data_IF_018807304291
#
_entry.id   IF_018807304291
#
_cell.length_a   1.000
_cell.length_b   1.000
_cell.length_c   1.000
_cell.angle_alpha   90.00
_cell.angle_beta   90.00
_cell.angle_gamma   90.00
#
_symmetry.space_group_name_H-M   'P 1'
#
loop_
_entity.id
_entity.type
_entity.pdbx_description
1 polymer ?
#
# COMPACT_ATOMS: atom_id res chain seq x y z
N UNK A 1 26.50 -31.04 22.60
CA UNK A 1 25.23 -29.85 22.90
C UNK A 1 24.33 -29.31 21.59
N UNK A 2 23.55 -29.71 21.29
CA UNK A 2 23.45 -29.66 19.36
C UNK A 2 22.50 -28.81 19.75
N UNK A 3 22.71 -27.98 19.26
CA UNK A 3 21.76 -26.53 18.52
C UNK A 3 21.00 -26.96 17.47
N UNK A 4 20.21 -27.49 17.57
CA UNK A 4 19.15 -27.79 15.96
C UNK A 4 17.54 -27.79 16.71
N UNK A 5 16.89 -26.65 16.34
CA UNK A 5 15.52 -26.90 16.21
C UNK A 5 14.86 -25.42 16.58
N UNK A 6 15.56 -24.42 16.59
CA UNK A 6 15.13 -22.87 16.35
C UNK A 6 14.29 -22.53 14.89
N UNK A 7 15.11 -23.27 13.56
CA UNK A 7 14.30 -22.54 12.86
C UNK A 7 13.32 -23.68 12.21
N UNK A 8 13.08 -24.45 11.95
CA UNK A 8 12.33 -25.47 11.94
C UNK A 8 10.96 -25.13 12.71
N UNK A 9 11.01 -24.99 13.66
CA UNK A 9 9.57 -24.33 14.40
C UNK A 9 8.95 -23.16 14.12
N UNK A 10 9.93 -21.91 13.73
CA UNK A 10 9.71 -20.64 12.73
C UNK A 10 8.64 -20.77 11.31
N UNK A 11 9.57 -21.93 10.70
CA UNK A 11 8.63 -21.66 9.09
C UNK A 11 7.34 -22.42 9.39
N UNK A 12 7.60 -23.83 10.56
CA UNK A 12 6.84 -24.51 10.34
C UNK A 12 5.54 -23.23 11.02
N UNK A 13 5.94 -22.84 12.15
CA UNK A 13 4.44 -21.11 12.45
C UNK A 13 4.24 -20.60 11.20
N UNK A 14 4.90 -19.80 10.54
CA UNK A 14 4.84 -19.43 9.70
C UNK A 14 3.94 -20.07 8.38
N UNK A 15 4.03 -21.26 8.13
CA UNK A 15 3.00 -21.69 7.04
C UNK A 15 1.87 -21.83 7.90
N UNK A 16 2.00 -22.35 9.04
CA UNK A 16 0.29 -22.47 9.58
C UNK A 16 -0.23 -20.77 9.63
N UNK A 17 0.33 -19.55 9.94
CA UNK A 17 -0.26 -18.74 9.58
C UNK A 17 -0.97 -18.13 8.07
N UNK A 18 0.13 -18.60 7.68
CA UNK A 18 0.20 -18.23 5.82
C UNK A 18 -1.63 -19.39 5.32
N UNK A 19 -1.81 -20.61 5.80
CA UNK A 19 -2.86 -21.28 5.64
C UNK A 19 -4.12 -20.81 6.52
N UNK A 20 -4.01 -20.22 8.05
CA UNK A 20 -5.04 -19.50 8.23
C UNK A 20 -5.60 -18.37 7.51
N UNK A 21 -4.70 -17.58 7.11
CA UNK A 21 -4.97 -16.17 6.71
C UNK A 21 -5.52 -16.21 4.89
N UNK A 22 -5.05 -17.78 4.28
CA UNK A 22 -5.81 -18.28 3.04
C UNK A 22 -6.83 -18.33 3.04
N UNK A 23 -7.51 -19.73 4.22
CA UNK A 23 -8.98 -20.08 4.52
C UNK A 23 -9.53 -18.66 5.06
N UNK A 24 -9.16 -17.34 5.13
CA UNK A 24 -9.87 -16.31 5.92
C UNK A 24 -10.50 -15.83 4.89
N UNK A 25 -9.84 -15.59 3.54
CA UNK A 25 -9.68 -14.79 2.42
C UNK A 25 -10.84 -15.60 1.36
N UNK A 26 -10.68 -16.99 1.51
CA UNK A 26 -11.32 -17.69 0.54
C UNK A 26 -12.29 -17.96 0.78
N UNK A 27 -12.83 -17.79 2.34
CA UNK A 27 -14.37 -17.99 3.34
C UNK A 27 -14.47 -16.21 3.07
N UNK A 28 -14.22 -15.46 2.56
CA UNK A 28 -14.49 -14.32 2.57
C UNK A 28 -15.16 -13.55 1.12
N UNK A 29 -14.07 -14.42 -0.07
CA UNK A 29 -14.40 -14.24 -1.41
C UNK A 29 -16.15 -15.18 -1.82
N UNK A 30 -15.97 -16.40 -0.94
CA UNK A 30 -16.89 -17.26 -0.51
C UNK A 30 -17.93 -16.46 -0.31
N UNK A 31 -18.57 -15.38 0.03
CA UNK A 31 -19.02 -15.05 1.46
C UNK A 31 -19.79 -15.50 2.26
N UNK A 32 -19.12 -16.83 2.67
CA UNK A 32 -19.45 -17.79 4.03
C UNK A 32 -19.31 -17.06 5.24
N UNK A 33 -18.79 -15.80 5.36
CA UNK A 33 -18.27 -14.79 6.53
C UNK A 33 -18.75 -13.51 6.24
N UNK A 34 -19.14 -12.74 7.62
CA UNK A 34 -19.19 -11.50 7.11
C UNK A 34 -17.68 -10.49 7.23
N UNK A 35 -17.79 -9.30 6.45
CA UNK A 35 -16.67 -8.80 6.27
C UNK A 35 -16.23 -7.96 7.77
N UNK A 36 -16.76 -7.69 8.73
CA UNK A 36 -16.95 -7.50 10.20
C UNK A 36 -16.33 -8.26 10.68
N UNK A 37 -16.79 -9.62 11.13
CA UNK A 37 -15.31 -10.76 11.11
C UNK A 37 -14.18 -10.75 10.26
N UNK A 38 -13.93 -10.96 9.20
CA UNK A 38 -12.78 -11.02 8.41
C UNK A 38 -11.93 -9.36 9.03
N UNK A 39 -12.48 -8.35 8.96
CA UNK A 39 -11.65 -7.08 9.41
C UNK A 39 -10.78 -7.65 11.27
N UNK A 40 -12.14 -7.92 11.86
CA UNK A 40 -11.65 -8.65 13.28
C UNK A 40 -10.65 -9.37 13.25
N UNK A 41 -10.06 -10.24 12.38
CA UNK A 41 -9.15 -10.91 12.26
C UNK A 41 -8.06 -10.55 11.76
N UNK A 42 -7.98 -9.84 10.40
CA UNK A 42 -6.96 -8.92 9.54
C UNK A 42 -6.23 -8.22 11.10
N UNK A 43 -7.36 -7.36 11.65
CA UNK A 43 -6.36 -6.48 12.41
C UNK A 43 -5.71 -7.51 13.80
N UNK A 44 -6.15 -8.56 14.00
CA UNK A 44 -5.21 -10.02 14.95
C UNK A 44 -4.04 -9.90 14.47
N UNK A 45 -4.12 -10.57 13.06
CA UNK A 45 -3.01 -10.86 12.48
C UNK A 45 -1.92 -10.01 11.95
N UNK A 46 -2.55 -8.51 11.69
CA UNK A 46 -1.59 -6.92 11.95
C UNK A 46 -0.62 -7.23 13.10
N UNK A 47 -1.56 -7.48 14.32
CA UNK A 47 -0.82 -7.13 15.40
C UNK A 47 0.18 -8.44 16.24
N UNK A 48 0.39 -9.65 15.17
CA UNK A 48 0.58 -10.51 16.01
C UNK A 48 1.53 -11.12 15.27
N UNK A 49 1.58 -11.17 14.41
CA UNK A 49 2.58 -11.98 13.01
C UNK A 49 2.63 -11.08 12.07
N UNK A 50 2.01 -9.75 11.50
CA UNK A 50 2.23 -9.03 10.39
C UNK A 50 1.34 -9.92 9.37
N UNK A 51 1.77 -9.26 7.91
CA UNK A 51 1.37 -10.29 6.68
C UNK A 51 2.51 -10.38 6.25
N UNK A 52 2.55 -11.76 5.61
CA UNK A 52 4.01 -12.25 5.25
C UNK A 52 4.41 -11.80 3.97
N UNK A 53 3.42 -11.42 3.15
CA UNK A 53 3.99 -10.69 1.37
C UNK A 53 2.84 -10.25 1.34
N UNK A 54 3.15 -9.36 -0.14
CA UNK A 54 2.29 -8.48 -0.63
C UNK A 54 0.81 -8.78 -0.73
N UNK A 55 0.79 -10.24 -1.40
CA UNK A 55 -0.31 -10.84 -1.59
C UNK A 55 -1.86 -10.64 -0.74
N UNK A 56 -1.55 -11.30 0.29
CA UNK A 56 -2.06 -11.01 1.59
C UNK A 56 -2.53 -9.43 1.95
N UNK A 57 -1.12 -8.71 2.28
CA UNK A 57 -1.25 -7.09 2.85
C UNK A 57 -2.20 -6.24 1.43
N UNK A 58 -2.33 -6.44 0.46
CA UNK A 58 -3.00 -5.86 -0.93
C UNK A 58 -4.55 -6.14 -0.49
N UNK A 59 -5.05 -7.52 -0.20
CA UNK A 59 -6.42 -8.06 0.28
C UNK A 59 -6.77 -7.15 0.95
N UNK A 60 -5.64 -7.62 2.61
CA UNK A 60 -6.33 -6.68 3.93
C UNK A 60 -5.97 -5.28 3.97
N UNK A 61 -5.01 -4.54 3.38
CA UNK A 61 -5.37 -2.78 2.92
C UNK A 61 -6.14 -2.68 2.75
N UNK A 62 -6.74 -3.36 1.27
CA UNK A 62 -8.19 -2.75 0.65
C UNK A 62 -9.41 -3.50 1.60
N UNK A 63 -9.37 -4.26 2.56
CA UNK A 63 -10.81 -4.33 2.71
C UNK A 63 -10.32 -3.41 4.22
N UNK A 64 -9.71 -3.29 4.80
CA UNK A 64 -9.08 -2.92 6.03
C UNK A 64 -9.78 -0.84 6.07
N UNK A 65 -9.11 -0.71 4.89
CA UNK A 65 -9.42 0.92 4.70
C UNK A 65 -10.32 1.01 3.59
N UNK A 66 -11.74 1.67 4.09
CA UNK A 66 -12.78 2.12 3.60
C UNK A 66 -12.52 2.72 2.65
N UNK A 67 -12.77 2.40 0.76
CA UNK A 67 -12.10 3.12 -0.18
C UNK A 67 -13.81 3.01 -0.73
N UNK A 68 -13.75 4.17 -1.63
CA UNK A 68 -15.23 4.79 -2.06
C UNK A 68 -14.27 4.73 -3.27
N UNK A 69 -15.40 3.52 -4.85
CA UNK A 69 -15.23 3.81 -6.19
C UNK A 69 -15.01 5.08 -6.56
N UNK A 70 -14.23 5.93 -6.18
CA UNK A 70 -14.44 7.28 -6.54
C UNK A 70 -13.67 7.29 -8.35
N UNK A 71 -13.85 8.32 -9.33
CA UNK A 71 -12.79 8.70 -10.35
C UNK A 71 -12.25 9.97 -9.78
N UNK A 72 -10.63 9.70 -9.83
CA UNK A 72 -9.88 10.38 -10.00
C UNK A 72 -9.50 10.95 -11.55
N UNK A 73 -10.63 12.21 -12.10
CA UNK A 73 -10.09 12.60 -13.22
C UNK A 73 -9.54 13.98 -13.29
N UNK A 74 -8.18 13.87 -13.87
CA UNK A 74 -6.94 15.10 -13.87
C UNK A 74 -6.30 14.93 -15.08
N UNK A 75 -6.38 15.90 -15.96
CA UNK A 75 -5.73 15.95 -16.55
C UNK A 75 -4.11 16.44 -16.63
N UNK A 76 -3.40 16.19 -17.64
CA UNK A 76 -1.81 16.01 -17.19
C UNK A 76 -1.23 17.48 -17.03
N UNK A 77 -2.08 18.54 -17.81
CA UNK A 77 -2.36 20.10 -17.40
C UNK A 77 -2.09 20.32 -16.15
N UNK A 78 -3.09 19.93 -15.43
CA UNK A 78 -3.51 20.44 -13.90
C UNK A 78 -2.51 19.99 -13.30
N UNK A 79 -1.89 18.60 -13.48
CA UNK A 79 -0.94 18.22 -12.69
C UNK A 79 0.44 19.15 -13.51
N UNK A 80 0.88 18.91 -13.70
CA UNK A 80 2.21 19.98 -14.02
C UNK A 80 1.69 20.83 -13.62
N UNK A 81 0.66 21.86 -13.92
CA UNK A 81 0.72 23.04 -12.45
C UNK A 81 0.61 23.26 -11.79
N UNK A 82 0.21 22.25 -10.82
CA UNK A 82 -0.08 22.17 -9.95
C UNK A 82 1.59 22.57 -8.39
N UNK A 83 0.74 23.78 -7.21
CA UNK A 83 1.98 24.49 -6.92
C UNK A 83 2.90 23.60 -6.36
N UNK A 84 2.86 21.86 -5.75
CA UNK A 84 4.07 21.45 -5.11
C UNK A 84 4.73 20.15 -6.52
N UNK A 85 4.21 20.38 -7.49
CA UNK A 85 4.64 19.70 -8.77
C UNK A 85 6.29 19.36 -8.86
N UNK A 86 6.93 20.03 -9.07
CA UNK A 86 7.86 20.29 -8.98
C UNK A 86 8.88 19.53 -7.54
N UNK A 87 8.44 20.24 -6.66
CA UNK A 87 8.92 19.49 -5.03
C UNK A 87 8.73 18.66 -4.84
N UNK A 88 7.61 17.67 -5.14
CA UNK A 88 6.99 16.53 -5.09
C UNK A 88 7.91 15.24 -6.23
N UNK A 89 8.10 16.26 -7.13
CA UNK A 89 9.20 15.80 -8.19
C UNK A 89 10.81 15.43 -7.76
N UNK A 90 11.15 16.62 -7.21
CA UNK A 90 12.68 16.47 -6.99
C UNK A 90 12.59 15.43 -4.98
N UNK A 91 11.75 15.26 -4.52
CA UNK A 91 11.52 14.15 -3.32
C UNK A 91 11.52 13.05 -3.86
N UNK A 92 10.91 12.64 -4.94
CA UNK A 92 10.15 11.38 -5.49
C UNK A 92 11.65 10.88 -6.26
N UNK A 93 12.50 11.74 -6.66
CA UNK A 93 13.78 11.38 -7.42
C UNK A 93 14.99 10.52 -6.73
N UNK A 94 14.74 11.30 -5.36
CA UNK A 94 15.56 10.69 -4.27
C UNK A 94 14.82 9.47 -3.61
N UNK A 95 13.94 9.14 -3.84
CA UNK A 95 13.56 8.07 -3.82
C UNK A 95 13.94 6.97 -4.25
N UNK A 96 15.00 7.31 -5.51
CA UNK A 96 15.73 5.66 -5.93
C UNK A 96 16.26 4.67 -5.31
N UNK A 97 16.47 5.45 -3.93
CA UNK A 97 17.42 4.20 -3.37
C UNK A 97 16.45 3.27 -2.63
N UNK A 98 15.85 3.25 -2.21
CA UNK A 98 14.37 2.77 -1.53
C UNK A 98 13.66 1.88 -2.46
N UNK A 99 14.11 1.93 -3.85
CA UNK A 99 13.42 0.68 -4.81
C UNK A 99 13.56 -1.00 -4.23
N UNK A 100 13.18 -2.14 -4.74
CA UNK A 100 13.54 -3.39 -4.38
C UNK A 100 14.83 -3.18 -5.52
N UNK A 101 16.33 -4.05 -5.47
CA UNK A 101 17.22 -3.86 -6.43
C UNK A 101 17.22 -5.02 -7.23
N UNK A 102 15.39 -5.38 -7.62
CA UNK A 102 15.11 -6.40 -8.64
C UNK A 102 14.70 -5.51 -9.49
N UNK A 103 14.27 -4.22 -9.42
CA UNK A 103 13.94 -3.32 -10.23
C UNK A 103 14.78 -3.03 -11.63
N UNK A 104 14.33 -3.05 -12.58
CA UNK A 104 15.58 -2.29 -13.46
C UNK A 104 15.00 -0.15 -13.68
N UNK A 105 15.76 0.07 -14.20
CA UNK A 105 15.87 1.44 -14.36
C UNK A 105 14.69 2.03 -15.11
N UNK A 106 14.02 1.11 -16.03
CA UNK A 106 12.92 1.61 -16.66
C UNK A 106 11.82 1.18 -15.66
N UNK A 107 11.54 0.33 -14.68
CA UNK A 107 10.51 0.07 -13.83
C UNK A 107 10.50 0.90 -12.90
N UNK A 108 11.75 1.72 -12.20
CA UNK A 108 11.94 2.80 -11.40
C UNK A 108 11.17 3.69 -11.93
N UNK A 109 11.78 4.41 -13.34
CA UNK A 109 10.88 5.39 -13.63
C UNK A 109 9.76 5.69 -13.87
N UNK A 110 8.87 4.45 -14.54
CA UNK A 110 7.63 4.27 -14.50
C UNK A 110 6.75 4.24 -13.23
N UNK A 111 7.63 3.80 -11.99
CA UNK A 111 6.44 4.20 -10.38
C UNK A 111 6.95 5.21 -10.16
N UNK A 112 8.00 6.10 -10.32
CA UNK A 112 8.51 7.63 -9.97
C UNK A 112 7.28 8.34 -10.93
N UNK A 113 7.09 7.64 -11.73
CA UNK A 113 5.98 8.88 -12.89
C UNK A 113 4.28 8.32 -11.96
N UNK A 114 4.24 7.20 -11.87
CA UNK A 114 3.21 7.08 -10.84
C UNK A 114 3.17 7.67 -9.66
N UNK A 115 4.07 7.46 -8.90
CA UNK A 115 4.11 8.20 -7.50
C UNK A 115 3.65 9.65 -7.63
N UNK A 116 4.36 10.26 -8.43
CA UNK A 116 4.56 11.84 -8.93
C UNK A 116 2.47 12.12 -9.08
N UNK A 117 2.21 11.22 -10.24
CA UNK A 117 0.62 11.43 -10.65
C UNK A 117 -0.41 11.22 -9.20
N UNK A 118 -0.21 9.93 -8.40
CA UNK A 118 -0.75 9.34 -7.59
C UNK A 118 -1.03 10.70 -6.44
N UNK A 119 0.69 11.34 -5.54
CA UNK A 119 0.64 12.54 -4.94
C UNK A 119 -0.25 13.50 -5.48
N UNK A 120 0.10 13.79 -6.20
CA UNK A 120 -0.43 15.28 -7.26
C UNK A 120 -1.97 15.19 -7.31
N UNK A 121 -2.47 14.07 -8.03
CA UNK A 121 -4.08 13.56 -7.78
C UNK A 121 -4.72 14.16 -6.59
N UNK A 122 -3.96 13.20 -5.21
CA UNK A 122 -4.72 14.15 -3.97
C UNK A 122 -4.86 15.29 -3.59
N UNK A 123 -3.56 15.99 -3.64
CA UNK A 123 -3.69 17.19 -3.69
C UNK A 123 -4.57 18.00 -4.60
N UNK A 124 -4.94 17.92 -5.81
CA UNK A 124 -5.78 18.38 -6.86
C UNK A 124 -7.29 18.49 -6.60
N UNK A 125 -7.56 16.91 -5.64
CA UNK A 125 -9.01 16.77 -5.25
C UNK A 125 -8.85 17.63 -3.90
N UNK A 126 -8.37 17.77 -3.10
CA UNK A 126 -7.93 18.53 -1.72
C UNK A 126 -7.41 19.21 -1.32
N UNK A 127 -7.63 20.51 -1.63
CA UNK A 127 -6.99 22.19 -2.17
C UNK A 127 -6.51 22.61 -0.72
N UNK A 128 -7.23 21.92 0.43
CA UNK A 128 -6.83 22.41 1.62
C UNK A 128 -5.64 21.45 2.09
N UNK A 129 -5.27 20.49 1.57
CA UNK A 129 -3.94 19.85 2.06
C UNK A 129 -2.10 20.57 1.81
N UNK A 130 -1.93 20.67 2.31
CA UNK A 130 -0.09 20.87 1.70
C UNK A 130 0.78 19.99 1.95
N UNK A 131 1.50 19.72 0.60
CA UNK A 131 2.46 18.88 0.80
C UNK A 131 3.64 18.82 1.63
N UNK A 132 3.92 17.72 2.19
CA UNK A 132 5.04 17.84 3.18
C UNK A 132 5.93 17.17 2.85
N UNK A 133 7.49 17.14 3.34
CA UNK A 133 8.46 15.99 2.83
C UNK A 133 8.39 15.03 3.78
N UNK A 134 7.94 13.96 3.06
CA UNK A 134 7.53 12.47 3.76
C UNK A 134 7.00 11.92 3.42
N UNK A 135 5.46 12.95 2.51
CA UNK A 135 4.24 11.97 2.20
C UNK A 135 4.67 11.00 1.07
N UNK A 136 5.53 11.31 0.69
CA UNK A 136 6.28 10.50 -1.37
C UNK A 136 6.45 9.41 -0.31
N UNK A 137 7.36 9.10 0.78
CA UNK A 137 8.03 8.22 1.53
C UNK A 137 6.41 7.32 1.57
N UNK A 138 5.58 7.70 2.60
CA UNK A 138 4.26 6.95 2.83
C UNK A 138 3.75 6.38 1.93
N UNK A 139 3.28 7.38 0.42
CA UNK A 139 2.96 7.02 -0.93
C UNK A 139 3.57 6.18 -1.46
N UNK A 140 4.83 6.03 -1.45
CA UNK A 140 5.62 4.60 -1.93
C UNK A 140 5.61 3.49 -1.71
N UNK A 141 5.31 3.44 -0.14
CA UNK A 141 5.17 2.29 0.36
C UNK A 141 3.77 1.89 0.37
N UNK A 142 2.75 2.42 0.12
CA UNK A 142 1.51 1.65 -0.37
C UNK A 142 1.68 1.44 -2.32
N UNK A 143 1.86 2.40 -2.80
CA UNK A 143 2.48 2.00 -4.31
C UNK A 143 2.58 0.37 -4.44
N UNK A 144 3.97 0.27 -3.58
CA UNK A 144 4.47 -1.35 -4.06
C UNK A 144 4.52 -2.27 -3.33
N UNK A 145 3.26 -1.85 -2.42
CA UNK A 145 2.16 -2.95 -1.86
C UNK A 145 1.02 -3.74 -2.91
N UNK A 146 -0.18 -1.95 -3.04
CA UNK A 146 -0.97 -2.17 -3.94
C UNK A 146 -1.16 -1.55 -5.33
N UNK A 147 -0.22 -1.72 -5.95
CA UNK A 147 -0.11 -1.59 -7.23
C UNK A 147 -1.08 -0.10 -7.80
N UNK A 148 -0.99 0.66 -9.11
CA UNK A 148 -1.70 2.14 -9.63
C UNK A 148 -2.97 1.54 -8.87
N UNK A 149 -3.78 0.79 -9.53
CA UNK A 149 -5.17 0.29 -9.35
C UNK A 149 -5.76 0.53 -8.35
N UNK A 150 -4.91 -0.11 -7.00
CA UNK A 150 -5.90 0.66 -5.58
C UNK A 150 -5.00 1.25 -4.91
N UNK A 151 -3.67 1.47 -5.37
CA UNK A 151 -3.24 2.73 -4.48
C UNK A 151 -3.84 4.00 -4.30
N UNK A 152 -4.46 4.69 -5.40
CA UNK A 152 -4.98 6.04 -5.70
C UNK A 152 -5.99 6.25 -4.28
N UNK A 153 -6.95 4.94 -4.47
CA UNK A 153 -8.00 4.75 -3.46
C UNK A 153 -7.77 5.03 -2.34
N UNK A 154 -7.10 4.13 -2.17
CA UNK A 154 -6.50 3.65 -0.37
C UNK A 154 -5.47 5.02 0.30
N UNK A 155 -4.37 5.48 -0.78
CA UNK A 155 -4.10 6.60 0.14
C UNK A 155 -5.12 7.34 0.37
N UNK A 156 -5.63 8.16 -0.72
CA UNK A 156 -6.63 9.01 -0.38
C UNK A 156 -7.51 9.11 0.75
N UNK A 157 -8.39 7.97 0.79
CA UNK A 157 -8.82 7.59 2.44
C UNK A 157 -7.69 7.75 3.25
N UNK A 158 -6.41 7.36 3.50
CA UNK A 158 -5.32 7.43 4.92
C UNK A 158 -5.52 8.59 4.75
N UNK A 159 -5.02 9.39 3.63
CA UNK A 159 -4.64 11.05 3.92
C UNK A 159 -5.69 11.82 4.56
N UNK A 160 -7.26 11.86 4.17
CA UNK A 160 -8.17 12.37 4.41
C UNK A 160 -8.56 11.77 6.28
N UNK A 161 -8.29 10.61 6.50
CA UNK A 161 -8.81 10.13 7.99
C UNK A 161 -7.35 10.30 9.03
N UNK A 162 -6.15 10.04 8.67
CA UNK A 162 -5.29 9.71 9.36
C UNK A 162 -3.65 10.52 9.10
N UNK A 163 -3.37 11.34 7.89
CA UNK A 163 -2.29 12.21 7.84
C UNK A 163 -2.56 13.73 8.05
#
# INVERSE_FOLDING_TARGET
>A
MVTVNNDDNSENESVLVIDKITSLFDRYHGKTIKEKYVKKKLIFYARTSGFINNIYRKQAWDLLVHTSPEEYSTDKNQIESHQYYDQIKMDVIRTLKRFPPNYSDSERSLLQDELILIITKILIKHEELHYYQGYHDISLTFLLVLGEDLCLPVIDSITMSHL
#
